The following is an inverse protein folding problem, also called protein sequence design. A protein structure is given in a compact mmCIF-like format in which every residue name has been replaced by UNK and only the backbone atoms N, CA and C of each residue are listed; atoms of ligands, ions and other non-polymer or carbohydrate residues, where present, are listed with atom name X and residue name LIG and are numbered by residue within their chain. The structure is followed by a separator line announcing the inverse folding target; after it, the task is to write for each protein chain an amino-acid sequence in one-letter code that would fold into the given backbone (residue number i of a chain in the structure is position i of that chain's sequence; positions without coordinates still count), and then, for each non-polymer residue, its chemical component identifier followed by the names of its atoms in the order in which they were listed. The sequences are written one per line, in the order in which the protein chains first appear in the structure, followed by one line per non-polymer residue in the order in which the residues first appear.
data_IF_276487083339
#
_entry.id   IF_276487083339
#
_cell.length_a   1.000
_cell.length_b   1.000
_cell.length_c   1.000
_cell.angle_alpha   90.00
_cell.angle_beta   90.00
_cell.angle_gamma   90.00
#
_symmetry.space_group_name_H-M   'P 1'
#
loop_
_entity.id
_entity.type
_entity.pdbx_description
1 polymer ?
#
# COMPACT_ATOMS: atom_id res chain seq x y z
N UNK A 1 27.46 -12.05 -84.58
CA UNK A 1 28.74 -11.73 -84.67
C UNK A 1 28.43 -9.61 -85.76
N UNK A 2 29.86 -9.21 -85.01
CA UNK A 2 30.60 -9.33 -83.98
C UNK A 2 29.87 -8.01 -82.96
N UNK A 3 30.56 -8.42 -81.95
CA UNK A 3 31.56 -8.14 -80.68
C UNK A 3 32.23 -6.59 -81.04
N UNK A 4 32.22 -5.87 -80.06
CA UNK A 4 33.60 -5.29 -79.51
C UNK A 4 33.66 -5.71 -77.74
N UNK A 5 34.81 -5.89 -77.40
CA UNK A 5 34.59 -5.78 -75.99
C UNK A 5 35.65 -4.67 -75.19
N UNK A 6 35.53 -4.49 -74.08
CA UNK A 6 36.49 -3.82 -73.07
C UNK A 6 36.95 -4.01 -71.86
N UNK A 7 37.89 -5.03 -71.80
CA UNK A 7 38.67 -5.79 -70.49
C UNK A 7 39.02 -4.54 -69.54
N UNK A 8 38.98 -4.66 -68.41
CA UNK A 8 40.00 -4.66 -67.26
C UNK A 8 39.65 -4.69 -65.83
N UNK A 9 39.92 -5.37 -64.99
CA UNK A 9 40.74 -4.75 -63.70
C UNK A 9 39.50 -4.55 -62.62
N UNK A 10 39.58 -5.80 -61.78
CA UNK A 10 39.50 -5.23 -60.14
C UNK A 10 40.92 -5.57 -59.80
N UNK A 11 41.36 -5.38 -58.10
CA UNK A 11 39.95 -5.50 -56.87
C UNK A 11 40.59 -4.29 -56.07
N UNK A 12 39.77 -4.14 -54.86
CA UNK A 12 39.97 -4.17 -53.40
C UNK A 12 39.13 -4.17 -52.22
N UNK A 13 38.69 -5.13 -51.58
CA UNK A 13 38.03 -5.35 -50.24
C UNK A 13 38.71 -4.66 -48.99
N UNK A 14 38.34 -3.28 -48.93
CA UNK A 14 39.06 -2.83 -47.60
C UNK A 14 37.74 -2.21 -46.62
N UNK A 15 37.37 -3.40 -45.71
CA UNK A 15 36.15 -2.51 -45.18
C UNK A 15 35.35 -4.24 -43.80
N UNK A 16 36.75 -4.51 -43.93
CA UNK A 16 36.45 -5.34 -42.85
C UNK A 16 37.68 -5.88 -41.50
N UNK A 17 38.54 -4.79 -41.59
CA UNK A 17 39.83 -4.66 -40.23
C UNK A 17 39.64 -3.50 -39.47
N UNK A 18 38.38 -3.06 -38.85
CA UNK A 18 38.18 -2.21 -38.19
C UNK A 18 37.69 -2.55 -36.75
N UNK A 19 37.44 -3.81 -36.38
CA UNK A 19 36.93 -4.11 -35.05
C UNK A 19 37.33 -4.74 -34.59
N UNK A 20 38.96 -5.31 -35.03
CA UNK A 20 39.92 -6.33 -33.90
C UNK A 20 40.93 -5.60 -32.94
N UNK A 21 40.90 -4.41 -32.76
CA UNK A 21 41.87 -2.67 -32.53
C UNK A 21 41.48 -2.29 -31.12
N UNK A 22 40.07 -2.68 -30.23
CA UNK A 22 40.00 -1.67 -29.28
C UNK A 22 39.71 -2.76 -28.10
N UNK A 23 40.30 -3.69 -27.40
CA UNK A 23 40.09 -4.77 -26.75
C UNK A 23 41.39 -5.03 -25.80
N UNK A 24 42.27 -4.35 -25.82
CA UNK A 24 43.32 -3.62 -25.07
C UNK A 24 43.74 -2.55 -24.29
N UNK A 25 43.32 -2.19 -23.28
CA UNK A 25 43.75 -1.25 -22.73
C UNK A 25 42.48 -1.18 -21.39
N UNK A 26 41.80 -1.69 -20.83
CA UNK A 26 41.48 -1.40 -19.13
C UNK A 26 41.84 -1.58 -17.85
N UNK A 27 42.24 -1.29 -17.18
CA UNK A 27 42.62 -1.92 -15.96
C UNK A 27 41.61 -2.26 -15.15
N UNK A 28 41.36 -3.32 -14.26
CA UNK A 28 40.99 -3.33 -13.47
C UNK A 28 40.40 -2.59 -12.60
N UNK A 29 38.92 -1.75 -13.09
CA UNK A 29 38.68 -1.28 -11.53
C UNK A 29 38.30 -1.85 -9.96
N UNK A 30 38.35 -0.89 -9.29
CA UNK A 30 38.47 -1.74 -8.16
C UNK A 30 37.25 -2.07 -7.81
N UNK A 31 37.22 -3.39 -7.28
CA UNK A 31 35.61 -4.23 -6.85
C UNK A 31 35.14 -3.57 -5.75
N UNK A 32 34.51 -2.66 -6.01
CA UNK A 32 33.64 -2.02 -4.88
C UNK A 32 32.80 -3.37 -4.19
N UNK A 33 33.40 -3.37 -3.03
CA UNK A 33 32.31 -4.45 -2.35
C UNK A 33 31.05 -3.87 -2.16
N UNK A 34 29.80 -4.43 -2.59
CA UNK A 34 28.52 -3.95 -1.80
C UNK A 34 28.65 -3.52 -0.56
N UNK A 35 28.77 -2.81 0.19
CA UNK A 35 28.23 -2.31 1.39
C UNK A 35 27.07 -2.65 1.59
N UNK A 36 26.54 -3.85 2.43
CA UNK A 36 25.58 -4.20 3.04
C UNK A 36 25.48 -3.31 3.91
N UNK A 37 24.47 -2.04 3.53
CA UNK A 37 23.71 -1.21 4.43
C UNK A 37 22.83 -1.67 4.78
N UNK A 38 22.58 -2.63 6.00
CA UNK A 38 21.37 -2.58 6.92
C UNK A 38 20.53 -1.66 7.72
N UNK A 39 20.20 -0.60 6.37
CA UNK A 39 19.03 -0.30 7.35
C UNK A 39 18.11 -1.07 8.21
N UNK A 40 18.35 -0.46 9.49
CA UNK A 40 17.12 -1.19 10.44
C UNK A 40 16.00 -0.37 10.12
N UNK A 41 14.70 -1.16 9.39
CA UNK A 41 13.92 -0.32 8.97
C UNK A 41 12.53 -0.29 9.94
N UNK A 42 13.34 -0.68 11.43
CA UNK A 42 12.18 -0.63 12.29
C UNK A 42 11.96 0.77 13.36
N UNK A 43 12.70 1.76 12.82
CA UNK A 43 12.87 2.96 13.49
C UNK A 43 11.42 3.90 13.10
N UNK A 44 11.25 4.19 12.42
CA UNK A 44 9.84 5.15 11.76
C UNK A 44 8.34 4.62 12.79
N UNK A 45 8.53 3.30 12.16
CA UNK A 45 6.88 2.92 12.63
C UNK A 45 6.77 3.06 14.35
N UNK A 46 7.86 2.31 15.57
CA UNK A 46 7.66 2.65 16.17
C UNK A 46 7.07 4.19 17.43
N UNK A 47 8.06 5.30 16.32
CA UNK A 47 7.39 6.12 17.09
C UNK A 47 6.23 6.51 16.48
N UNK A 48 5.10 6.09 16.23
CA UNK A 48 4.18 6.98 15.56
C UNK A 48 3.15 6.24 16.03
N UNK A 49 3.33 4.92 16.30
CA UNK A 49 2.43 3.67 17.08
C UNK A 49 2.44 4.19 18.98
N UNK A 50 3.76 4.59 18.99
CA UNK A 50 4.26 5.34 20.54
C UNK A 50 3.31 6.31 21.00
N UNK A 51 3.64 7.60 20.43
CA UNK A 51 2.53 8.55 19.91
C UNK A 51 1.05 8.45 20.30
N UNK A 52 0.69 7.61 19.09
CA UNK A 52 -0.74 7.18 19.01
C UNK A 52 -0.90 6.37 20.28
N UNK A 53 -0.26 5.95 21.44
CA UNK A 53 -0.58 4.90 22.57
C UNK A 53 -0.52 5.70 23.88
N UNK A 54 -0.04 6.97 23.53
CA UNK A 54 0.23 8.22 24.95
C UNK A 54 -1.36 8.91 24.82
N UNK A 55 -1.27 9.51 23.25
CA UNK A 55 -2.42 10.29 23.07
C UNK A 55 -3.98 10.13 23.65
N UNK A 56 -4.01 8.21 23.18
CA UNK A 56 -5.08 7.07 23.49
C UNK A 56 -5.28 7.07 25.41
N UNK A 57 -4.25 7.42 26.32
CA UNK A 57 -4.38 6.94 27.40
C UNK A 57 -5.60 7.95 28.30
N UNK A 58 -5.71 9.62 26.98
CA UNK A 58 -6.31 10.93 27.85
C UNK A 58 -7.89 10.45 27.64
N UNK A 59 -8.40 9.89 26.84
CA UNK A 59 -9.44 9.24 26.37
C UNK A 59 -10.59 8.92 27.60
N UNK A 60 -11.72 9.13 28.01
CA UNK A 60 -12.37 8.68 29.14
C UNK A 60 -12.79 6.88 29.00
N UNK A 61 -12.91 6.55 29.76
CA UNK A 61 -13.45 4.57 29.71
C UNK A 61 -14.97 4.73 28.70
N UNK A 62 -14.45 4.46 27.49
CA UNK A 62 -15.86 3.90 26.79
C UNK A 62 -16.77 3.16 27.06
N UNK A 63 -17.79 2.73 26.50
CA UNK A 63 -18.49 1.84 26.34
C UNK A 63 -18.21 0.45 25.83
N UNK A 64 -18.40 -0.71 25.91
CA UNK A 64 -17.92 -1.36 24.81
C UNK A 64 -17.98 -1.38 23.63
N UNK A 65 -19.11 -0.93 23.30
CA UNK A 65 -19.59 -0.52 21.88
C UNK A 65 -19.49 0.90 21.85
N UNK A 66 -18.52 1.44 22.03
CA UNK A 66 -18.10 3.14 21.70
C UNK A 66 -17.35 2.87 20.25
N UNK A 67 -17.31 4.25 20.22
CA UNK A 67 -16.90 5.14 19.07
C UNK A 67 -15.02 4.90 19.19
N UNK A 68 -14.24 4.29 17.98
CA UNK A 68 -12.92 4.08 18.15
C UNK A 68 -12.23 4.80 16.73
N UNK A 69 -11.19 5.52 17.41
CA UNK A 69 -9.96 5.90 16.36
C UNK A 69 -8.63 4.86 16.28
N UNK A 70 -8.45 4.71 15.38
CA UNK A 70 -7.92 3.82 14.42
C UNK A 70 -6.77 4.22 13.01
N UNK A 71 -5.37 4.10 13.73
CA UNK A 71 -4.24 4.35 13.28
C UNK A 71 -3.97 3.12 12.46
N UNK A 72 -4.13 3.74 10.56
CA UNK A 72 -3.80 2.44 9.78
C UNK A 72 -1.95 2.63 9.07
N UNK A 73 -1.41 2.27 9.05
CA UNK A 73 -0.32 2.34 8.35
C UNK A 73 0.52 1.37 7.84
N UNK A 74 0.35 1.10 6.10
CA UNK A 74 0.73 -0.20 5.54
C UNK A 74 1.82 0.04 4.36
N UNK A 75 1.77 -0.75 3.52
CA UNK A 75 2.63 -0.88 1.97
C UNK A 75 1.34 -1.00 0.93
N UNK A 76 1.60 -0.20 -0.09
CA UNK A 76 0.99 -1.26 -1.29
C UNK A 76 1.67 -1.53 -2.24
N UNK A 77 1.17 -2.99 -3.21
CA UNK A 77 1.69 -3.83 -3.53
C UNK A 77 2.40 -2.98 -5.01
N UNK A 78 3.42 -3.83 -5.05
CA UNK A 78 4.33 -3.23 -6.66
C UNK A 78 5.46 -2.18 -6.11
N UNK A 79 5.42 -1.90 -4.77
CA UNK A 79 6.75 -1.92 -4.37
C UNK A 79 7.15 0.46 -4.26
N UNK A 80 7.61 0.35 -2.96
CA UNK A 80 7.80 1.97 -2.95
C UNK A 80 6.93 2.49 -2.60
N UNK A 81 5.59 2.15 -2.25
CA UNK A 81 4.48 3.12 -2.10
C UNK A 81 4.13 2.57 -0.31
N UNK A 82 3.61 3.48 0.07
CA UNK A 82 2.91 3.49 1.43
C UNK A 82 1.96 3.85 1.62
N UNK A 83 0.87 3.60 2.81
CA UNK A 83 0.02 4.54 2.96
C UNK A 83 -0.40 4.73 4.60
N UNK A 84 -0.97 6.14 4.80
CA UNK A 84 -0.89 6.50 6.79
C UNK A 84 -2.29 6.84 6.87
N UNK A 85 -3.45 6.45 7.53
CA UNK A 85 -4.28 7.41 7.69
C UNK A 85 -4.70 6.96 8.80
N UNK A 86 -5.98 8.05 8.97
CA UNK A 86 -7.09 7.83 10.71
C UNK A 86 -8.24 7.37 10.04
N UNK A 87 -8.58 6.32 10.99
CA UNK A 87 -10.65 6.08 10.73
C UNK A 87 -11.17 6.58 11.48
N UNK A 88 -12.35 7.27 11.90
CA UNK A 88 -13.04 7.48 12.80
C UNK A 88 -14.25 5.93 12.89
N UNK A 89 -14.48 4.94 13.85
CA UNK A 89 -15.04 3.61 13.67
C UNK A 89 -16.13 3.86 14.67
N UNK A 90 -17.80 4.25 14.07
CA UNK A 90 -18.74 4.85 15.24
C UNK A 90 -19.00 3.32 15.99
N UNK A 91 -20.05 3.19 16.97
CA UNK A 91 -20.73 2.21 17.57
C UNK A 91 -21.42 1.48 16.59
N UNK A 92 -21.79 -0.01 17.12
CA UNK A 92 -22.56 -0.93 15.91
C UNK A 92 -23.83 -0.39 15.90
N UNK A 93 -23.84 -0.65 14.54
CA UNK A 93 -25.66 0.25 14.17
C UNK A 93 -26.48 -1.43 14.15
N UNK A 94 -25.83 -2.50 14.26
CA UNK A 94 -26.03 -4.13 13.93
C UNK A 94 -25.56 -5.24 14.54
N UNK A 95 -26.16 -5.72 15.39
CA UNK A 95 -24.98 -6.97 15.97
C UNK A 95 -26.02 -8.25 16.23
N UNK A 96 -25.18 -9.34 16.09
CA UNK A 96 -25.95 -10.77 16.42
C UNK A 96 -25.28 -11.67 17.13
N UNK A 97 -26.07 -12.42 17.48
CA UNK A 97 -24.97 -14.06 17.76
C UNK A 97 -25.24 -14.82 17.38
N UNK A 98 -24.06 -15.41 16.64
CA UNK A 98 -24.07 -16.55 15.99
C UNK A 98 -23.48 -17.50 16.79
N UNK A 99 -23.78 -19.22 16.99
CA UNK A 99 -22.76 -20.26 17.22
C UNK A 99 -21.47 -19.76 18.14
N UNK A 100 -22.03 -18.57 18.99
CA UNK A 100 -20.92 -18.29 20.10
C UNK A 100 -20.04 -17.63 19.59
N UNK A 101 -20.22 -17.00 18.45
CA UNK A 101 -19.66 -15.68 17.80
C UNK A 101 -20.24 -14.48 18.24
N UNK A 102 -19.96 -13.03 18.39
CA UNK A 102 -20.84 -11.80 17.86
C UNK A 102 -20.58 -11.23 16.61
N UNK A 103 -21.24 -11.02 16.08
CA UNK A 103 -21.04 -10.39 15.27
C UNK A 103 -21.66 -8.72 15.35
N UNK A 104 -20.93 -7.58 14.71
CA UNK A 104 -21.70 -6.00 14.88
C UNK A 104 -21.30 -5.73 13.59
N UNK A 105 -22.02 -4.63 13.06
CA UNK A 105 -21.63 -4.38 11.91
C UNK A 105 -21.52 -2.31 12.15
N UNK A 106 -20.11 -1.98 11.93
CA UNK A 106 -19.83 -1.04 12.42
C UNK A 106 -19.18 0.28 11.14
N UNK A 107 -19.92 1.26 11.17
CA UNK A 107 -19.53 2.61 9.88
C UNK A 107 -17.93 2.96 10.38
N UNK A 108 -17.45 3.24 9.40
CA UNK A 108 -16.14 3.68 9.44
C UNK A 108 -15.84 4.49 8.33
N UNK A 109 -15.12 5.43 8.54
CA UNK A 109 -15.03 6.98 7.95
C UNK A 109 -13.10 7.29 7.76
N UNK A 110 -12.59 7.10 6.81
CA UNK A 110 -11.33 7.14 6.51
C UNK A 110 -10.64 8.03 6.42
N UNK A 111 -9.84 8.92 6.40
CA UNK A 111 -8.73 10.06 5.99
C UNK A 111 -7.16 9.11 5.75
N UNK A 112 -6.62 9.19 4.48
CA UNK A 112 -5.60 8.68 4.80
C UNK A 112 -4.79 9.66 3.87
N UNK A 113 -3.19 9.17 3.78
CA UNK A 113 -2.20 10.06 2.50
C UNK A 113 -0.94 8.34 1.85
N UNK A 114 -1.31 7.65 0.71
CA UNK A 114 -0.66 7.61 0.38
C UNK A 114 0.50 8.21 -0.55
N UNK A 115 1.51 7.48 -0.17
CA UNK A 115 2.74 8.67 -0.76
C UNK A 115 3.55 7.56 -1.91
N UNK A 116 4.62 7.51 -2.60
CA UNK A 116 5.58 6.92 -3.61
C UNK A 116 7.23 7.53 -3.67
N UNK A 117 7.70 6.44 -2.99
CA UNK A 117 8.94 7.15 -2.66
C UNK A 117 10.31 6.67 -4.25
N UNK A 118 9.76 5.90 -5.47
CA UNK A 118 10.72 6.17 -6.59
C UNK A 118 10.63 7.32 -7.62
N UNK A 119 9.43 8.03 -6.98
CA UNK A 119 9.74 9.45 -7.79
C UNK A 119 9.84 11.00 -6.97
N UNK A 120 10.45 11.11 -6.77
CA UNK A 120 10.75 12.87 -5.81
C UNK A 120 10.83 13.78 -6.50
N UNK A 121 9.57 14.70 -6.52
CA UNK A 121 9.29 15.66 -6.80
C UNK A 121 8.82 15.81 -8.61
N UNK A 122 8.10 14.51 -8.66
CA UNK A 122 6.47 14.69 -9.45
C UNK A 122 5.37 15.14 -8.74
N UNK A 123 4.41 15.47 -9.21
CA UNK A 123 2.96 16.06 -9.24
C UNK A 123 2.24 15.10 -8.16
N UNK A 124 2.39 13.86 -9.14
CA UNK A 124 1.68 12.39 -8.53
C UNK A 124 2.42 11.44 -7.32
N UNK A 125 3.34 12.12 -6.63
CA UNK A 125 3.74 11.39 -5.73
C UNK A 125 2.96 11.19 -4.34
N UNK A 126 2.10 11.80 -4.10
CA UNK A 126 1.26 11.72 -2.83
C UNK A 126 -0.26 11.68 -3.59
N UNK A 127 -1.25 11.24 -2.89
CA UNK A 127 -2.69 11.19 -2.92
C UNK A 127 -3.36 11.12 -1.29
N UNK A 128 -4.45 11.98 -1.00
CA UNK A 128 -5.49 11.93 -0.31
C UNK A 128 -5.97 11.39 -0.61
N UNK A 129 -6.69 10.55 0.38
CA UNK A 129 -7.82 9.37 -0.05
C UNK A 129 -8.91 9.75 1.68
N UNK A 130 -10.33 10.38 1.59
CA UNK A 130 -11.18 10.39 2.10
C UNK A 130 -12.55 8.90 2.12
N UNK A 131 -13.10 8.28 2.71
CA UNK A 131 -13.83 7.06 2.70
C UNK A 131 -14.90 7.15 3.45
N UNK A 132 -15.69 6.05 3.79
CA UNK A 132 -16.84 5.52 4.18
C UNK A 132 -16.92 4.15 3.87
N UNK A 133 -16.74 2.99 4.88
CA UNK A 133 -16.89 2.31 4.55
C UNK A 133 -17.52 1.33 6.02
N UNK A 134 -18.76 -0.53 5.77
CA UNK A 134 -19.31 -0.55 6.35
C UNK A 134 -18.14 -1.50 6.91
N UNK A 135 -18.15 -2.06 8.33
CA UNK A 135 -17.47 -3.20 8.46
C UNK A 135 -18.24 -4.08 9.60
N UNK A 136 -18.65 -5.34 9.06
CA UNK A 136 -18.83 -6.86 9.42
C UNK A 136 -17.53 -7.33 10.68
N UNK A 137 -17.69 -7.12 11.70
CA UNK A 137 -16.89 -7.44 12.72
C UNK A 137 -17.25 -9.04 13.25
N UNK A 138 -16.33 -9.92 12.95
CA UNK A 138 -17.02 -10.81 14.25
C UNK A 138 -15.75 -11.22 15.39
N UNK A 139 -16.12 -11.49 16.75
CA UNK A 139 -15.18 -11.73 17.47
C UNK A 139 -15.76 -13.15 18.46
N UNK A 140 -15.18 -13.22 19.46
CA UNK A 140 -15.15 -14.41 20.23
C UNK A 140 -14.53 -14.28 21.89
N UNK A 141 -15.18 -14.46 22.36
CA UNK A 141 -14.90 -14.32 23.97
C UNK A 141 -15.29 -13.37 24.84
N UNK A 142 -15.61 -13.25 26.01
CA UNK A 142 -16.09 -12.63 27.17
C UNK A 142 -14.54 -11.59 28.20
N UNK A 143 -13.49 -12.32 27.91
CA UNK A 143 -12.65 -12.19 28.78
C UNK A 143 -11.40 -10.94 28.31
N UNK A 144 -10.90 -10.71 28.95
CA UNK A 144 -9.88 -9.32 28.53
C UNK A 144 -8.56 -9.65 26.97
N UNK A 145 -8.87 -10.59 26.44
CA UNK A 145 -8.21 -10.44 25.26
C UNK A 145 -8.88 -10.93 24.09
N UNK A 146 -9.59 -10.58 23.16
CA UNK A 146 -10.47 -11.13 21.97
C UNK A 146 -10.03 -11.22 20.67
N UNK A 147 -9.90 -12.27 20.05
CA UNK A 147 -9.65 -12.19 18.85
C UNK A 147 -11.05 -11.91 18.11
N UNK A 148 -10.68 -11.43 16.83
CA UNK A 148 -11.78 -11.02 15.87
C UNK A 148 -10.82 -11.31 14.40
N UNK A 149 -11.93 -11.68 13.36
CA UNK A 149 -12.00 -11.30 12.30
C UNK A 149 -13.45 -10.17 11.35
N UNK A 150 -12.80 -9.36 10.56
CA UNK A 150 -13.29 -8.35 9.44
C UNK A 150 -13.33 -8.30 8.06
N UNK A 151 -14.45 -7.92 8.03
CA UNK A 151 -14.40 -8.04 6.63
C UNK A 151 -15.13 -6.39 6.27
N UNK A 152 -15.05 -5.46 5.04
CA UNK A 152 -15.70 -3.89 5.06
C UNK A 152 -15.88 -4.03 3.43
N UNK A 153 -16.87 -3.29 3.38
CA UNK A 153 -16.67 -3.31 1.81
C UNK A 153 -17.77 -1.27 2.10
N UNK A 154 -17.45 -0.80 1.16
CA UNK A 154 -17.52 0.73 1.17
C UNK A 154 -16.62 1.53 -0.50
N UNK A 155 -17.02 2.85 -0.10
CA UNK A 155 -16.33 3.92 -0.87
C UNK A 155 -15.12 4.36 -0.61
N UNK A 156 -14.41 5.21 -1.14
CA UNK A 156 -13.43 6.32 -1.47
C UNK A 156 -12.82 7.02 -2.37
N UNK A 157 -12.81 8.42 -1.80
CA UNK A 157 -12.33 9.13 -2.90
C UNK A 157 -10.91 9.71 -2.91
N UNK A 158 -10.21 9.71 -3.95
CA UNK A 158 -9.06 10.19 -3.95
C UNK A 158 -8.82 11.66 -4.46
N UNK A 159 -7.79 11.87 -4.49
CA UNK A 159 -7.90 13.80 -4.63
C UNK A 159 -7.16 13.30 -6.21
N UNK A 160 -6.99 12.62 -6.67
CA UNK A 160 -6.04 12.54 -7.82
C UNK A 160 -6.49 10.92 -8.41
N UNK A 161 -5.71 11.01 -9.67
CA UNK A 161 -6.03 9.48 -9.78
C UNK A 161 -4.80 8.60 -10.56
N UNK A 162 -3.66 9.33 -9.93
CA UNK A 162 -2.31 8.80 -10.52
C UNK A 162 -1.28 8.92 -9.29
N UNK A 163 -0.68 7.55 -8.71
CA UNK A 163 0.20 7.76 -8.00
C UNK A 163 1.64 6.79 -8.87
N UNK A 164 2.35 8.09 -8.53
CA UNK A 164 3.63 7.16 -9.05
C UNK A 164 3.94 6.76 -10.61
N UNK A 165 3.83 5.31 -10.66
CA UNK A 165 3.32 4.47 -12.02
C UNK A 165 2.24 3.72 -12.12
N UNK A 166 1.26 4.08 -11.29
CA UNK A 166 -0.08 3.27 -10.84
C UNK A 166 -1.23 4.14 -11.17
N UNK A 167 -1.93 3.87 -12.40
CA UNK A 167 -2.71 4.84 -12.93
C UNK A 167 -4.59 3.88 -12.52
N UNK A 168 -5.43 4.62 -11.29
CA UNK A 168 -6.36 4.02 -11.13
C UNK A 168 -7.73 4.72 -12.18
N UNK A 169 -7.43 5.72 -12.93
CA UNK A 169 -8.46 6.07 -13.63
C UNK A 169 -9.45 7.65 -13.12
N UNK A 170 -9.98 7.18 -12.23
CA UNK A 170 -10.85 8.21 -11.79
C UNK A 170 -10.67 8.38 -9.73
N UNK A 171 -11.11 9.30 -9.54
CA UNK A 171 -10.95 9.94 -8.40
C UNK A 171 -11.67 8.44 -7.09
N UNK A 172 -12.79 8.41 -7.63
CA UNK A 172 -14.00 7.44 -6.92
C UNK A 172 -13.32 6.31 -7.40
N UNK A 173 -13.59 5.11 -6.06
CA UNK A 173 -13.21 3.53 -5.83
C UNK A 173 -13.99 3.27 -4.91
N UNK A 174 -14.58 1.86 -5.44
CA UNK A 174 -15.05 0.94 -4.37
C UNK A 174 -13.37 0.19 -3.32
N UNK A 175 -14.28 0.48 -2.24
CA UNK A 175 -13.04 -0.23 -1.08
C UNK A 175 -13.48 -1.48 -0.97
N UNK A 176 -12.82 -2.82 -0.86
CA UNK A 176 -12.99 -3.87 0.17
C UNK A 176 -11.82 -4.10 1.45
N UNK A 177 -12.04 -4.26 2.38
CA UNK A 177 -10.98 -4.59 3.60
C UNK A 177 -11.56 -6.12 3.87
N UNK A 178 -10.09 -6.59 4.26
CA UNK A 178 -10.30 -7.83 4.60
C UNK A 178 -9.30 -7.84 6.06
N UNK A 179 -9.54 -7.81 7.34
CA UNK A 179 -9.00 -7.51 8.29
C UNK A 179 -8.85 -8.75 9.52
N UNK A 180 -7.97 -8.97 10.50
CA UNK A 180 -8.20 -10.10 11.45
C UNK A 180 -7.13 -9.33 12.87
N UNK A 181 -7.37 -9.10 14.20
CA UNK A 181 -7.10 -8.94 14.87
C UNK A 181 -6.78 -9.57 16.42
N UNK A 182 -6.26 -8.84 17.72
CA UNK A 182 -7.16 -8.96 19.39
C UNK A 182 -7.48 -7.07 19.37
N UNK A 183 -7.86 -7.82 20.23
CA UNK A 183 -9.05 -6.76 21.21
C UNK A 183 -8.83 -7.07 22.24
N UNK A 184 -8.03 -5.65 23.37
CA UNK A 184 -7.56 -5.57 24.93
C UNK A 184 -8.35 -4.94 25.75
N UNK A 185 -8.92 -5.59 26.87
CA UNK A 185 -9.78 -4.81 27.70
C UNK A 185 -10.95 -4.29 27.46
N UNK A 186 -11.19 -4.29 25.79
CA UNK A 186 -12.73 -3.56 25.38
C UNK A 186 -12.10 -2.37 25.09
N UNK A 187 -10.96 -1.92 24.96
CA UNK A 187 -10.24 -0.59 24.62
C UNK A 187 -9.37 -0.65 23.65
N UNK A 188 -8.46 -1.21 23.34
CA UNK A 188 -7.17 -0.98 22.39
C UNK A 188 -7.69 -2.11 21.36
N UNK A 189 -7.31 -2.42 20.13
CA UNK A 189 -7.09 -3.32 19.38
C UNK A 189 -5.61 -3.13 18.37
N UNK A 190 -5.26 -4.18 17.84
CA UNK A 190 -4.31 -4.15 17.22
C UNK A 190 -4.53 -5.59 16.16
N UNK A 191 -4.40 -5.08 15.06
CA UNK A 191 -4.91 -6.00 13.75
C UNK A 191 -3.82 -5.83 12.53
N UNK A 192 -4.05 -6.73 11.47
CA UNK A 192 -3.55 -6.81 10.36
C UNK A 192 -5.16 -6.65 9.17
N UNK A 193 -4.85 -5.95 8.32
CA UNK A 193 -5.86 -5.94 7.28
C UNK A 193 -5.33 -5.56 5.91
N UNK A 194 -5.49 -5.91 4.75
CA UNK A 194 -5.54 -6.20 3.45
C UNK A 194 -6.96 -5.15 2.84
N UNK A 195 -6.21 -4.08 1.90
CA UNK A 195 -7.29 -3.33 1.67
C UNK A 195 -7.37 -3.02 -0.02
N UNK A 196 -8.35 -3.17 -0.46
CA UNK A 196 -8.09 -3.47 -1.92
C UNK A 196 -9.16 -2.32 -2.48
N UNK A 197 -8.99 -1.51 -3.42
CA UNK A 197 -9.19 -0.22 -4.04
C UNK A 197 -9.34 -0.43 -5.65
N UNK A 198 -10.58 -0.48 -6.11
CA UNK A 198 -10.55 0.12 -7.72
C UNK A 198 -11.88 0.63 -8.24
N UNK A 199 -11.58 0.57 -9.31
CA UNK A 199 -13.05 1.67 -9.77
C UNK A 199 -14.32 0.92 -10.76
N UNK A 200 -14.20 -0.81 -10.05
CA UNK A 200 -14.76 -1.84 -11.19
C UNK A 200 -15.36 -1.71 -12.86
N UNK A 201 -13.60 -1.41 -13.22
CA UNK A 201 -13.51 -1.39 -14.71
C UNK A 201 -14.57 -0.09 -14.98
N UNK A 202 -15.04 0.67 -14.56
CA UNK A 202 -15.73 1.89 -14.96
C UNK A 202 -15.42 2.57 -15.78
N UNK A 203 -13.93 2.32 -15.63
CA UNK A 203 -12.87 3.38 -16.81
C UNK A 203 -11.37 2.80 -16.68
N UNK A 204 -10.93 3.06 -18.08
CA UNK A 204 -9.10 2.18 -18.06
C UNK A 204 -8.84 2.62 -18.09
N UNK A 205 -7.23 2.66 -17.27
CA UNK A 205 -6.37 1.31 -16.85
C UNK A 205 -6.91 1.58 -15.66
N UNK A 206 -7.14 0.24 -14.98
CA UNK A 206 -7.51 0.28 -13.60
C UNK A 206 -6.44 -0.63 -12.72
N UNK A 207 -5.76 -0.10 -12.22
CA UNK A 207 -4.65 -0.76 -12.01
C UNK A 207 -4.55 -0.96 -10.27
N UNK A 208 -5.83 -0.43 -9.75
CA UNK A 208 -6.11 -0.53 -8.47
C UNK A 208 -5.12 -0.17 -7.34
N UNK A 209 -5.56 -0.34 -6.10
CA UNK A 209 -4.84 -0.19 -4.76
C UNK A 209 -4.85 -1.54 -4.15
N UNK A 210 -4.05 -1.86 -3.99
CA UNK A 210 -3.49 -3.29 -2.64
C UNK A 210 -2.76 -2.89 -1.83
N UNK A 211 -3.31 -2.80 -0.57
CA UNK A 211 -2.40 -2.31 0.89
C UNK A 211 -2.96 -3.29 1.55
N UNK A 212 -1.57 -3.72 2.22
CA UNK A 212 -0.96 -4.05 2.88
C UNK A 212 -0.82 -3.80 4.33
N UNK A 213 -1.53 -3.56 5.56
CA UNK A 213 -1.39 -2.70 6.65
C UNK A 213 -1.75 -2.92 8.25
N UNK A 214 -1.02 -2.69 9.08
CA UNK A 214 -1.44 -2.62 10.13
C UNK A 214 -2.12 -1.74 10.93
N UNK A 215 -2.85 -1.91 12.27
CA UNK A 215 -3.96 -1.11 12.56
C UNK A 215 -3.90 -1.25 14.27
N UNK A 216 -3.95 0.20 15.04
CA UNK A 216 -3.96 0.36 16.44
C UNK A 216 -5.30 1.19 16.63
N UNK A 217 -5.74 0.84 17.17
CA UNK A 217 -7.38 0.84 17.58
C UNK A 217 -7.33 1.52 19.09
N UNK A 218 -8.39 2.35 18.95
CA UNK A 218 -8.21 2.97 21.08
C UNK A 218 -9.89 3.31 20.74
N UNK A 219 -10.74 2.75 21.93
CA UNK A 219 -11.78 2.64 22.21
C UNK A 219 -12.52 4.45 23.36
N UNK A 220 -13.14 5.25 22.73
CA UNK A 220 -13.60 6.03 23.54
C UNK A 220 -14.77 6.56 24.02
#
# INVERSE_FOLDING_TARGET
MPTVGATLHGPRRHAYRQYHQYQHRRSPLPMNTPRKTSRTFAAPFCRVLLAAAVAACTLPAAAQDGPELVLKHGRVGGGGYQRTGLGLRLGSVWENDWGGWHLSLRPEFELSRFSYDGSRGRPDDRLTQGGAIGLLRAYRGNGGTRPYGEVGLGVAMFSGDRLGSKDISTHFQFSQHLGAGLEFSGRWNLGLQYSHYSNGDIEKPNDGMDVYQVLFGVRF
#
